data_IF_568793032331
#
_entry.id   IF_568793032331
#
_cell.length_a   1.000
_cell.length_b   1.000
_cell.length_c   1.000
_cell.angle_alpha   90.00
_cell.angle_beta   90.00
_cell.angle_gamma   90.00
#
_symmetry.space_group_name_H-M   'P 1'
#
loop_
_entity.id
_entity.type
_entity.pdbx_description
1 polymer ?
#
# COMPACT_ATOMS: atom_id res chain seq x y z
N UNK A 1 4.19 6.60 -1.73
CA UNK A 1 3.67 6.70 -2.20
C UNK A 1 3.90 8.39 -3.12
N UNK A 2 4.04 8.47 -4.26
CA UNK A 2 4.08 9.87 -4.88
C UNK A 2 2.86 10.56 -4.34
N UNK A 3 3.39 11.91 -3.92
CA UNK A 3 3.08 12.39 -3.87
C UNK A 3 2.48 13.48 -4.31
N UNK A 4 1.82 12.71 -5.24
CA UNK A 4 1.15 13.74 -6.66
C UNK A 4 0.53 15.16 -6.19
N UNK A 5 1.33 15.85 -6.58
CA UNK A 5 1.07 17.38 -6.31
C UNK A 5 -0.67 17.77 -6.59
N UNK A 6 -1.54 17.90 -5.73
CA UNK A 6 -2.66 18.56 -6.09
C UNK A 6 -2.76 19.77 -6.66
N UNK A 7 -2.00 20.81 -6.82
CA UNK A 7 -1.61 21.93 -7.68
C UNK A 7 -1.18 21.20 -8.91
N UNK A 8 -2.26 21.68 -9.83
CA UNK A 8 -2.07 21.71 -11.19
C UNK A 8 -0.59 22.21 -11.63
N UNK A 9 0.25 21.39 -12.61
CA UNK A 9 1.60 21.86 -13.10
C UNK A 9 1.42 22.72 -14.23
N UNK A 10 0.42 23.12 -15.29
CA UNK A 10 -0.08 24.09 -16.25
C UNK A 10 -0.68 24.83 -15.60
N UNK A 11 -0.06 25.86 -16.63
CA UNK A 11 -0.92 27.41 -15.94
C UNK A 11 -2.44 27.64 -16.15
N UNK A 12 -2.79 27.40 -16.99
CA UNK A 12 -4.16 27.64 -17.59
C UNK A 12 -5.16 25.97 -16.67
N UNK A 13 -4.55 24.88 -16.32
CA UNK A 13 -5.33 24.08 -15.39
C UNK A 13 -5.66 24.83 -14.03
N UNK A 14 -3.98 25.15 -13.61
CA UNK A 14 -4.09 26.22 -12.65
C UNK A 14 -4.74 27.46 -12.09
N UNK A 15 -5.06 27.93 -13.64
CA UNK A 15 -6.38 29.09 -13.09
C UNK A 15 -7.23 29.17 -12.85
N UNK A 16 -7.65 27.65 -13.90
CA UNK A 16 -8.89 27.29 -13.77
C UNK A 16 -9.70 26.52 -12.27
N UNK A 17 -8.50 25.59 -12.18
CA UNK A 17 -8.65 25.02 -10.57
C UNK A 17 -8.35 25.87 -9.44
N UNK A 18 -8.10 26.76 -9.43
CA UNK A 18 -8.08 27.92 -8.25
C UNK A 18 -9.32 28.93 -8.23
N UNK A 19 -9.76 29.26 -9.60
CA UNK A 19 -11.16 30.07 -9.42
C UNK A 19 -11.85 28.80 -8.72
N UNK A 20 -12.26 27.93 -9.04
CA UNK A 20 -12.76 27.17 -8.64
C UNK A 20 -12.84 26.38 -6.86
N UNK A 21 -11.37 26.06 -6.73
CA UNK A 21 -11.13 26.42 -5.20
C UNK A 21 -11.62 27.65 -4.31
N UNK A 22 -11.21 28.73 -4.67
CA UNK A 22 -11.62 30.28 -4.36
C UNK A 22 -12.89 30.27 -4.27
N UNK A 23 -13.80 29.61 -4.98
CA UNK A 23 -15.41 30.46 -5.50
C UNK A 23 -15.80 29.00 -4.51
N UNK A 24 -15.26 27.84 -4.32
CA UNK A 24 -16.20 27.20 -3.37
C UNK A 24 -15.67 27.30 -1.85
N UNK A 25 -14.74 27.91 -1.86
CA UNK A 25 -14.60 28.07 -0.53
C UNK A 25 -14.74 29.74 0.56
N UNK A 26 -15.25 30.32 -0.12
CA UNK A 26 -15.78 31.30 0.07
C UNK A 26 -17.22 31.37 0.66
N UNK A 27 -17.87 30.32 0.09
CA UNK A 27 -19.31 30.18 0.49
C UNK A 27 -19.38 29.02 1.46
N UNK A 28 -18.26 28.76 1.83
CA UNK A 28 -18.17 27.46 3.24
C UNK A 28 -17.46 28.24 4.36
N UNK A 29 -16.46 29.44 4.29
CA UNK A 29 -16.23 29.87 5.78
C UNK A 29 -16.19 29.53 6.95
N UNK A 30 -17.71 29.56 6.85
CA UNK A 30 -18.46 29.51 8.41
C UNK A 30 -18.75 28.07 8.92
N UNK A 31 -19.21 27.34 8.10
CA UNK A 31 -18.94 25.76 7.99
C UNK A 31 -17.73 24.99 8.13
N UNK A 32 -16.63 25.49 7.52
CA UNK A 32 -15.26 25.75 7.63
C UNK A 32 -14.35 26.23 9.44
N UNK A 33 -15.29 26.97 9.85
CA UNK A 33 -14.73 27.46 11.05
C UNK A 33 -13.92 28.83 10.65
N UNK A 34 -13.70 29.14 9.75
CA UNK A 34 -12.61 30.22 9.47
C UNK A 34 -13.65 31.82 8.73
N UNK A 35 -12.69 32.70 8.97
CA UNK A 35 -12.96 33.96 8.91
C UNK A 35 -12.46 34.84 7.46
N UNK A 36 -13.49 35.87 6.91
CA UNK A 36 -13.18 36.50 5.95
C UNK A 36 -11.42 36.72 5.63
N UNK A 37 -11.18 37.19 7.05
CA UNK A 37 -9.53 37.46 7.19
C UNK A 37 -8.73 36.75 6.72
N UNK A 38 -8.73 35.21 6.76
CA UNK A 38 -7.98 34.20 6.84
C UNK A 38 -8.28 34.14 4.83
N UNK A 39 -9.75 33.80 4.43
CA UNK A 39 -10.23 34.03 3.16
C UNK A 39 -9.04 34.71 2.57
N UNK A 40 -9.08 36.34 2.79
CA UNK A 40 -7.89 37.61 2.20
C UNK A 40 -6.54 37.18 1.84
N UNK A 41 -6.05 36.22 2.91
CA UNK A 41 -4.66 35.75 2.84
C UNK A 41 -4.71 35.06 1.43
N UNK A 42 -5.26 34.82 0.76
CA UNK A 42 -5.51 34.06 -0.05
C UNK A 42 -6.03 34.71 -1.22
N UNK A 43 -6.65 35.65 -1.62
CA UNK A 43 -7.97 36.83 -2.26
C UNK A 43 -6.60 37.61 -2.90
N UNK A 44 -5.67 37.94 -2.06
CA UNK A 44 -5.13 39.32 -2.66
C UNK A 44 -3.64 38.32 -3.77
N UNK A 45 -3.00 37.58 -3.21
CA UNK A 45 -2.41 36.73 -4.35
C UNK A 45 -2.97 36.14 -5.12
N UNK A 46 -4.15 35.32 -5.32
CA UNK A 46 -4.99 35.17 -6.07
C UNK A 46 -5.63 36.09 -7.42
N UNK A 47 -5.17 37.78 -6.88
CA UNK A 47 -5.82 38.16 -7.83
C UNK A 47 -4.37 39.01 -8.26
N UNK A 48 -3.22 39.43 -7.82
CA UNK A 48 -2.18 39.07 -8.37
C UNK A 48 -1.81 38.19 -9.46
N UNK A 49 -2.05 36.94 -9.31
CA UNK A 49 -1.66 35.94 -9.89
C UNK A 49 -2.72 36.29 -11.77
N UNK A 50 -4.17 36.44 -11.20
CA UNK A 50 -5.03 36.57 -12.52
C UNK A 50 -4.86 37.63 -12.91
N UNK A 51 -3.90 38.60 -12.34
CA UNK A 51 -4.08 39.82 -13.72
C UNK A 51 -2.63 39.73 -14.09
N UNK A 52 -1.48 38.81 -13.77
CA UNK A 52 0.07 38.70 -14.70
C UNK A 52 -0.70 37.63 -15.27
N UNK A 53 -1.52 36.62 -14.82
CA UNK A 53 -1.75 35.46 -15.90
C UNK A 53 -2.71 36.28 -17.29
N UNK A 54 -3.48 37.05 -17.11
CA UNK A 54 -4.59 37.74 -17.97
C UNK A 54 -3.28 38.19 -19.10
N UNK A 55 -2.27 39.04 -19.14
CA UNK A 55 -1.25 39.90 -19.36
C UNK A 55 -0.14 38.91 -20.41
N UNK A 56 0.59 37.63 -19.04
CA UNK A 56 1.17 36.68 -19.87
C UNK A 56 0.15 35.13 -20.91
N UNK A 57 -0.89 35.48 -21.02
CA UNK A 57 -1.66 34.18 -21.85
C UNK A 57 -2.09 35.05 -23.07
N UNK A 58 -2.16 36.46 -22.92
CA UNK A 58 -2.84 37.26 -24.31
C UNK A 58 -1.27 37.23 -25.05
N UNK A 59 -1.42 36.79 -26.44
CA UNK A 59 -0.20 36.61 -27.15
C UNK A 59 0.30 38.09 -27.57
N UNK A 60 -0.55 39.31 -27.65
CA UNK A 60 -0.03 40.52 -27.83
C UNK A 60 0.46 41.10 -26.98
N UNK A 61 0.55 40.83 -25.58
CA UNK A 61 0.93 41.49 -24.48
C UNK A 61 2.06 40.87 -24.01
N UNK A 62 2.44 39.43 -24.21
CA UNK A 62 3.11 38.42 -23.94
C UNK A 62 4.46 38.73 -24.23
N UNK A 63 5.35 39.31 -23.05
CA UNK A 63 6.86 39.73 -23.40
C UNK A 63 7.60 38.81 -22.19
N UNK A 64 8.86 38.69 -22.10
CA UNK A 64 9.95 37.98 -21.14
C UNK A 64 9.27 38.59 -19.47
N UNK A 65 9.26 39.63 -19.90
CA UNK A 65 8.71 40.40 -18.05
C UNK A 65 7.72 39.80 -17.67
N UNK A 66 6.46 39.80 -18.71
CA UNK A 66 5.15 39.50 -18.21
C UNK A 66 5.44 38.45 -17.71
N UNK A 67 6.10 36.85 -18.52
CA UNK A 67 5.96 35.87 -18.49
C UNK A 67 6.86 35.57 -16.61
N UNK A 68 7.56 36.73 -16.72
CA UNK A 68 8.25 36.90 -15.10
C UNK A 68 7.81 36.70 -14.47
N UNK A 69 7.12 37.84 -14.25
CA UNK A 69 6.00 38.24 -13.47
C UNK A 69 4.89 37.53 -13.15
N UNK A 70 4.56 36.98 -14.18
CA UNK A 70 3.47 36.11 -13.83
C UNK A 70 3.77 34.08 -12.85
N UNK A 71 5.07 34.07 -13.66
CA UNK A 71 5.89 33.18 -12.46
C UNK A 71 6.10 33.53 -10.99
N UNK A 72 6.55 34.72 -10.74
CA UNK A 72 7.01 35.30 -9.76
C UNK A 72 5.67 35.23 -8.60
N UNK A 73 4.12 35.32 -9.43
CA UNK A 73 3.10 35.25 -8.84
C UNK A 73 2.65 34.44 -8.32
N UNK A 74 2.29 33.28 -9.45
CA UNK A 74 2.35 32.15 -9.69
C UNK A 74 3.39 31.34 -7.78
N UNK A 75 4.62 31.32 -8.28
CA UNK A 75 5.68 31.07 -6.93
C UNK A 75 4.68 31.69 -5.49
N UNK A 76 4.60 32.86 -5.41
CA UNK A 76 3.93 33.38 -4.23
C UNK A 76 2.90 32.84 -3.96
N UNK A 77 1.90 32.67 -5.08
CA UNK A 77 0.60 32.27 -4.53
C UNK A 77 0.05 30.59 -4.08
N UNK A 78 0.92 29.88 -5.15
CA UNK A 78 1.28 28.63 -4.47
C UNK A 78 2.11 28.68 -2.86
N UNK A 79 3.12 28.95 -2.72
CA UNK A 79 3.44 28.82 -1.28
C UNK A 79 2.09 29.57 -0.32
N UNK A 80 1.25 30.39 -0.54
CA UNK A 80 0.52 30.88 -0.02
C UNK A 80 -0.62 29.90 0.35
N UNK A 81 -1.28 29.24 -0.66
CA UNK A 81 -2.46 28.24 -1.31
C UNK A 81 -1.95 26.70 -0.16
N UNK A 82 -0.34 26.42 -0.24
CA UNK A 82 0.01 25.28 0.53
C UNK A 82 0.06 25.35 2.19
N UNK A 83 -0.05 26.77 2.38
CA UNK A 83 0.53 26.97 3.37
C UNK A 83 -1.39 27.01 4.45
N UNK A 84 -2.10 27.62 3.61
CA UNK A 84 -3.71 27.50 4.05
C UNK A 84 -3.89 26.36 4.02
N UNK A 85 -3.94 25.57 2.96
CA UNK A 85 -4.91 24.27 2.99
C UNK A 85 -3.95 23.39 3.86
N UNK A 86 -2.70 23.25 4.34
CA UNK A 86 -1.93 22.65 5.62
C UNK A 86 -2.73 23.44 6.95
N UNK A 87 -2.40 24.60 7.16
CA UNK A 87 -3.63 24.96 8.27
C UNK A 87 -4.53 24.89 8.67
N UNK A 88 -5.64 24.93 7.39
CA UNK A 88 -7.24 25.28 8.19
C UNK A 88 -7.92 24.30 7.66
N UNK A 89 -7.17 23.26 6.10
CA UNK A 89 -8.20 22.24 5.65
C UNK A 89 -8.13 20.90 5.96
N UNK A 90 -6.56 20.62 6.27
CA UNK A 90 -6.17 19.34 6.06
C UNK A 90 -6.21 18.46 7.32
N UNK A 91 -6.29 19.09 8.39
CA UNK A 91 -6.82 18.33 9.89
C UNK A 91 -8.11 19.20 10.19
N UNK A 92 -8.94 19.53 9.50
CA UNK A 92 -10.47 20.29 9.81
C UNK A 92 -11.31 19.00 9.56
N UNK A 93 -11.83 18.76 10.98
CA UNK A 93 -13.03 17.80 10.80
C UNK A 93 -13.63 18.22 9.48
N UNK A 94 -14.47 19.73 10.04
CA UNK A 94 -15.65 19.88 9.23
C UNK A 94 -15.39 19.51 7.50
N UNK A 95 -13.91 19.57 6.90
CA UNK A 95 -13.79 19.10 5.79
C UNK A 95 -13.74 18.35 5.16
N UNK A 96 -14.74 17.26 5.24
CA UNK A 96 -15.20 16.15 4.77
C UNK A 96 -14.33 15.52 3.25
N UNK A 97 -14.68 14.18 3.22
CA UNK A 97 -13.81 13.71 1.86
C UNK A 97 -14.94 14.58 0.76
N UNK A 98 -15.79 14.43 0.89
CA UNK A 98 -16.86 15.13 -0.29
C UNK A 98 -16.39 16.52 -0.75
N UNK A 99 -15.94 17.71 0.45
CA UNK A 99 -15.93 18.01 0.36
C UNK A 99 -14.77 18.85 -0.28
N UNK A 100 -13.64 17.92 0.28
CA UNK A 100 -12.07 17.91 -0.48
C UNK A 100 -12.25 17.88 -1.46
N UNK A 101 -13.08 16.47 -2.58
CA UNK A 101 -13.19 16.43 -3.64
C UNK A 101 -13.77 17.94 -4.23
N UNK A 102 -14.52 18.54 -3.98
CA UNK A 102 -15.24 20.02 -4.37
C UNK A 102 -14.21 21.03 -4.45
N UNK A 103 -13.24 20.93 -3.51
CA UNK A 103 -12.05 21.62 -3.02
C UNK A 103 -11.19 21.05 -4.03
N UNK A 104 -11.36 20.70 -5.22
CA UNK A 104 -9.89 19.49 -6.04
C UNK A 104 -8.74 18.75 -4.92
N UNK A 105 -8.97 18.84 -4.17
CA UNK A 105 -8.10 18.24 -2.55
C UNK A 105 -8.14 16.84 -2.77
N UNK A 106 -6.58 16.22 -2.09
CA UNK A 106 -6.55 14.67 -2.27
C UNK A 106 -7.70 14.30 -1.22
N UNK A 107 -8.50 13.42 -1.10
CA UNK A 107 -9.11 12.51 -0.24
C UNK A 107 -8.38 11.86 0.55
N UNK A 108 -8.19 11.76 1.33
CA UNK A 108 -7.12 10.86 2.11
C UNK A 108 -8.00 9.76 2.42
N UNK A 109 -7.40 8.51 2.54
CA UNK A 109 -7.59 6.84 3.04
C UNK A 109 -8.11 7.06 4.64
N UNK A 110 -9.67 6.89 5.47
CA UNK A 110 -9.21 6.87 6.64
C UNK A 110 -9.09 5.52 7.39
N UNK A 111 -9.66 4.39 6.17
CA UNK A 111 -9.39 3.17 6.95
C UNK A 111 -7.88 2.14 6.14
N UNK A 112 -7.36 1.47 6.89
CA UNK A 112 -6.55 0.64 6.43
C UNK A 112 -7.43 -0.75 5.35
N UNK A 113 -7.21 -0.80 4.55
CA UNK A 113 -7.35 -2.34 3.67
C UNK A 113 -6.68 -2.92 4.22
N UNK A 114 -7.30 -4.26 4.67
CA UNK A 114 -6.78 -5.34 4.95
C UNK A 114 -5.81 -5.84 3.93
N UNK A 115 -4.77 -6.64 4.15
CA UNK A 115 -4.03 -7.85 3.33
C UNK A 115 -4.69 -9.00 3.45
N UNK A 116 -5.32 -9.20 1.99
CA UNK A 116 -6.29 -10.80 2.22
C UNK A 116 -6.07 -11.97 2.60
N UNK A 117 -6.50 -12.61 2.91
CA UNK A 117 -6.59 -14.08 3.42
C UNK A 117 -5.43 -15.37 2.25
N UNK A 118 -4.78 -15.83 2.48
CA UNK A 118 -3.65 -16.37 1.17
C UNK A 118 -5.25 -17.34 0.41
N UNK A 119 -5.26 -17.49 -1.04
CA UNK A 119 -6.38 -18.12 -1.45
C UNK A 119 -5.80 -19.40 -1.94
N UNK A 120 -4.89 -19.46 -2.20
CA UNK A 120 -4.11 -20.31 -2.66
C UNK A 120 -2.72 -21.31 -1.47
N UNK A 121 -2.01 -22.41 -1.61
CA UNK A 121 -1.24 -23.48 -0.75
C UNK A 121 0.25 -23.21 -1.86
N UNK A 122 1.03 -23.08 -1.07
CA UNK A 122 2.60 -23.07 -1.29
C UNK A 122 2.74 -24.51 -1.94
N UNK A 123 3.53 -24.82 -3.05
CA UNK A 123 4.63 -25.75 -3.68
C UNK A 123 5.37 -26.06 -2.77
N UNK A 124 6.34 -27.36 -2.86
CA UNK A 124 7.13 -27.24 -1.52
C UNK A 124 8.31 -28.49 -3.05
N UNK A 125 9.37 -28.21 -2.32
CA UNK A 125 10.18 -29.36 -2.50
C UNK A 125 11.07 -29.84 -1.36
N UNK A 126 11.27 -31.49 -1.26
CA UNK A 126 12.24 -31.77 -0.54
C UNK A 126 13.68 -32.32 -0.53
N UNK A 127 14.71 -31.47 0.23
CA UNK A 127 16.15 -32.33 -0.08
C UNK A 127 16.35 -32.82 1.04
N UNK A 128 16.58 -34.42 1.07
CA UNK A 128 17.11 -35.26 2.30
C UNK A 128 18.55 -35.45 1.97
N UNK A 129 19.57 -34.43 1.23
CA UNK A 129 21.06 -34.68 1.44
C UNK A 129 21.74 -35.10 2.60
N UNK A 130 21.20 -34.05 3.86
CA UNK A 130 21.51 -34.23 5.15
C UNK A 130 20.96 -35.40 5.56
N UNK A 131 21.74 -36.26 6.62
CA UNK A 131 21.31 -37.47 7.37
C UNK A 131 20.73 -36.62 8.44
N UNK A 132 19.34 -37.49 8.82
CA UNK A 132 18.36 -36.82 9.57
C UNK A 132 17.72 -35.66 9.61
N UNK A 133 17.82 -34.66 8.50
CA UNK A 133 17.18 -33.65 7.98
C UNK A 133 16.73 -33.62 6.58
N UNK A 134 15.70 -33.12 6.84
CA UNK A 134 14.74 -32.28 5.36
C UNK A 134 14.37 -31.15 5.42
N UNK A 135 14.82 -31.05 4.46
CA UNK A 135 15.00 -29.57 3.68
C UNK A 135 14.02 -29.21 3.19
N UNK A 136 12.77 -28.59 3.42
CA UNK A 136 11.27 -28.25 3.04
C UNK A 136 11.61 -26.71 2.10
N UNK A 137 11.88 -27.38 0.95
CA UNK A 137 11.87 -26.08 -0.03
C UNK A 137 10.35 -25.26 -0.58
N UNK A 138 10.22 -24.04 -0.26
CA UNK A 138 8.54 -23.83 -0.47
C UNK A 138 8.55 -22.31 -1.08
N UNK A 139 7.53 -22.64 -2.38
CA UNK A 139 7.39 -21.53 -3.02
C UNK A 139 6.05 -21.19 -3.39
N UNK A 140 5.55 -20.07 -4.61
CA UNK A 140 4.48 -20.19 -4.99
C UNK A 140 4.11 -20.57 -6.42
N UNK A 141 3.23 -21.71 -6.68
CA UNK A 141 2.97 -22.30 -7.37
C UNK A 141 3.12 -21.86 -8.64
N UNK A 142 3.77 -23.02 -9.54
CA UNK A 142 4.32 -22.14 -10.76
C UNK A 142 5.92 -21.14 -10.86
N UNK A 143 6.21 -21.19 -9.75
CA UNK A 143 7.69 -20.17 -9.28
C UNK A 143 8.60 -21.07 -9.53
N UNK A 144 9.63 -21.00 -9.53
CA UNK A 144 11.08 -21.72 -9.36
C UNK A 144 10.99 -21.30 -7.27
N UNK A 145 11.80 -22.75 -6.95
CA UNK A 145 11.99 -22.71 -5.75
C UNK A 145 12.45 -21.87 -5.14
N UNK A 146 13.24 -20.66 -6.20
CA UNK A 146 13.93 -19.49 -4.78
C UNK A 146 12.60 -18.76 -5.18
N UNK A 147 11.31 -18.97 -5.51
CA UNK A 147 10.29 -17.95 -5.79
C UNK A 147 10.01 -17.18 -4.31
N UNK A 148 9.59 -15.43 -4.45
CA UNK A 148 9.10 -15.15 -3.73
C UNK A 148 7.99 -15.37 -3.11
N UNK A 149 7.21 -14.91 -1.87
CA UNK A 149 5.96 -14.94 -1.33
C UNK A 149 5.50 -14.29 -1.92
N UNK A 150 4.19 -14.74 -2.07
CA UNK A 150 2.81 -14.10 -2.54
C UNK A 150 2.62 -12.64 -1.71
N UNK A 151 1.97 -11.88 -2.91
CA UNK A 151 2.32 -10.02 -2.28
C UNK A 151 1.00 -10.44 -0.86
N UNK A 152 1.15 -10.48 0.24
CA UNK A 152 0.90 -10.24 1.26
C UNK A 152 0.64 -11.14 2.10
N UNK A 153 1.90 -12.44 1.92
CA UNK A 153 2.56 -12.94 2.56
C UNK A 153 3.57 -13.42 3.63
N UNK A 154 2.87 -13.62 5.00
CA UNK A 154 3.85 -13.47 5.96
C UNK A 154 4.84 -14.99 5.84
N UNK A 155 4.45 -15.74 6.03
CA UNK A 155 5.11 -17.27 6.03
C UNK A 155 4.73 -18.48 5.98
N UNK A 156 4.93 -19.71 6.17
CA UNK A 156 4.59 -20.91 6.36
C UNK A 156 4.06 -21.77 7.34
N UNK A 157 3.27 -21.90 7.77
CA UNK A 157 2.48 -23.37 8.69
C UNK A 157 3.00 -24.31 7.99
N UNK A 158 4.13 -24.94 8.78
CA UNK A 158 4.12 -26.52 8.41
C UNK A 158 3.61 -27.34 8.94
N UNK A 159 2.73 -28.79 9.11
CA UNK A 159 2.68 -29.07 9.97
C UNK A 159 3.39 -31.08 8.72
N UNK A 160 3.94 -31.98 10.77
CA UNK A 160 4.15 -33.23 10.51
C UNK A 160 4.05 -34.19 11.39
N UNK A 161 4.05 -35.37 10.42
CA UNK A 161 3.93 -36.81 11.85
C UNK A 161 4.49 -37.86 11.14
N UNK A 162 5.41 -38.84 11.95
CA UNK A 162 5.77 -40.20 11.54
C UNK A 162 4.63 -40.80 11.67
N UNK A 163 4.42 -41.42 10.07
CA UNK A 163 3.61 -42.56 10.25
C UNK A 163 3.73 -43.94 9.56
N UNK A 164 3.06 -44.63 10.04
CA UNK A 164 3.22 -46.37 9.35
C UNK A 164 2.37 -46.29 7.79
N UNK A 165 1.03 -45.13 7.93
CA UNK A 165 -0.01 -44.96 6.80
C UNK A 165 0.08 -43.76 6.44
N UNK A 166 -0.25 -43.21 5.44
CA UNK A 166 -0.79 -42.19 4.65
C UNK A 166 -1.92 -41.63 5.64
N UNK A 167 -1.76 -40.16 6.27
CA UNK A 167 -2.70 -39.62 6.88
C UNK A 167 -3.93 -39.28 5.80
N UNK A 168 -5.11 -39.12 6.34
CA UNK A 168 -6.52 -38.71 5.96
C UNK A 168 -6.47 -37.35 5.39
N UNK A 169 -7.31 -36.26 4.99
CA UNK A 169 -7.48 -35.35 4.45
C UNK A 169 -7.65 -34.11 6.06
N UNK A 170 -8.00 -34.75 7.49
CA UNK A 170 -8.13 -34.06 8.73
C UNK A 170 -6.78 -33.44 8.86
N UNK A 171 -5.65 -33.02 8.70
CA UNK A 171 -4.06 -32.55 8.37
C UNK A 171 -4.16 -32.22 9.48
N UNK A 172 -4.96 -31.31 10.80
CA UNK A 172 -4.84 -30.43 11.54
C UNK A 172 -4.76 -31.75 12.71
N UNK A 173 -5.76 -32.78 12.55
CA UNK A 173 -5.88 -33.77 13.56
C UNK A 173 -4.23 -34.81 13.65
N UNK A 174 -4.08 -35.11 12.29
CA UNK A 174 -2.97 -36.32 11.94
C UNK A 174 -1.84 -35.61 11.80
N UNK A 175 -1.65 -34.44 11.28
CA UNK A 175 -0.13 -33.87 11.44
C UNK A 175 -0.30 -33.33 12.97
N UNK A 176 0.14 -34.19 13.80
CA UNK A 176 0.65 -33.28 15.31
C UNK A 176 1.48 -32.56 15.76
N UNK A 177 2.70 -32.75 14.87
CA UNK A 177 4.28 -31.35 14.86
C UNK A 177 3.97 -30.17 14.01
N UNK A 178 4.05 -28.91 14.75
CA UNK A 178 3.66 -27.98 13.99
C UNK A 178 4.91 -27.10 13.58
N UNK A 179 5.29 -26.18 12.87
CA UNK A 179 6.64 -25.38 12.55
C UNK A 179 5.91 -23.78 11.93
N UNK A 180 6.36 -22.81 11.63
CA UNK A 180 6.09 -21.55 10.59
C UNK A 180 7.21 -20.93 10.89
N UNK A 181 7.31 -20.53 9.32
CA UNK A 181 8.45 -20.35 8.88
C UNK A 181 8.73 -19.05 7.70
N UNK A 182 8.97 -17.96 8.00
CA UNK A 182 9.20 -16.91 7.16
C UNK A 182 9.90 -17.07 6.08
N UNK A 183 11.08 -17.68 6.10
CA UNK A 183 11.95 -17.71 4.67
C UNK A 183 12.11 -19.74 4.57
N UNK A 184 12.41 -19.63 3.36
CA UNK A 184 12.57 -20.96 2.96
C UNK A 184 14.22 -21.64 2.69
N UNK A 185 14.75 -22.74 3.38
CA UNK A 185 13.98 -23.89 3.84
C UNK A 185 13.44 -23.45 4.86
N UNK A 186 12.60 -24.89 5.17
CA UNK A 186 12.12 -25.12 6.78
C UNK A 186 13.13 -26.78 6.77
N UNK A 187 14.10 -26.52 8.05
CA UNK A 187 14.32 -27.64 8.27
C UNK A 187 13.95 -28.35 9.29
N UNK A 188 13.59 -29.67 8.98
CA UNK A 188 13.36 -30.94 10.07
C UNK A 188 14.00 -31.48 10.38
N UNK A 189 14.55 -31.99 11.97
CA UNK A 189 15.55 -32.52 12.12
C UNK A 189 14.77 -33.80 13.18
N UNK A 190 15.40 -34.94 12.72
CA UNK A 190 15.04 -35.92 13.36
C UNK A 190 16.35 -36.71 13.93
N UNK A 191 15.46 -37.67 15.17
CA UNK A 191 16.69 -38.54 15.46
C UNK A 191 16.73 -39.57 15.20
N UNK A 192 18.25 -40.21 15.56
CA UNK A 192 18.64 -41.41 14.92
C UNK A 192 17.96 -42.84 14.65
N UNK A 193 17.04 -43.01 15.56
CA UNK A 193 16.07 -43.81 15.98
C UNK A 193 14.84 -43.55 14.83
N UNK A 194 15.15 -42.91 14.52
CA UNK A 194 13.59 -42.16 13.54
C UNK A 194 14.17 -42.65 11.53
N UNK A 195 15.11 -42.98 11.50
CA UNK A 195 15.52 -43.05 10.14
C UNK A 195 15.00 -44.34 9.90
N UNK A 196 14.95 -43.83 8.81
CA UNK A 196 13.85 -45.12 7.51
C UNK A 196 12.61 -44.93 7.98
N UNK A 197 12.29 -44.54 8.87
CA UNK A 197 10.62 -44.25 8.96
C UNK A 197 9.89 -43.12 7.73
N UNK A 198 8.64 -43.50 7.43
CA UNK A 198 8.15 -42.13 7.05
C UNK A 198 7.76 -40.90 7.36
N UNK A 199 7.91 -39.60 6.84
CA UNK A 199 7.09 -38.56 7.34
C UNK A 199 6.56 -38.41 6.90
N UNK A 200 5.15 -37.57 7.07
CA UNK A 200 4.29 -37.20 6.03
C UNK A 200 4.20 -35.31 6.37
N UNK A 201 3.71 -34.65 5.47
CA UNK A 201 3.69 -33.29 5.97
C UNK A 201 2.97 -32.65 4.88
N UNK A 202 2.49 -31.20 5.47
CA UNK A 202 1.65 -30.50 4.69
C UNK A 202 1.41 -29.08 5.19
N UNK A 203 1.66 -28.09 3.85
CA UNK A 203 2.32 -26.75 4.17
C UNK A 203 0.68 -25.64 3.72
N UNK A 204 0.82 -24.76 4.78
CA UNK A 204 -0.20 -23.62 4.28
C UNK A 204 0.95 -22.27 4.14
N UNK A 205 0.08 -21.16 3.54
CA UNK A 205 0.19 -19.64 3.07
C UNK A 205 -0.90 -19.12 4.86
N UNK A 206 0.61 -18.14 5.37
CA UNK A 206 -0.64 -17.26 6.33
C UNK A 206 0.13 -15.89 6.12
N UNK A 207 -0.74 -14.98 6.48
CA UNK A 207 -0.58 -13.55 6.00
C UNK A 207 -0.28 -12.86 7.13
N UNK A 208 0.30 -11.41 7.33
CA UNK A 208 0.80 -10.72 8.13
C UNK A 208 -0.07 -10.49 9.45
N UNK A 209 -1.63 -11.13 8.94
CA UNK A 209 -2.42 -10.85 10.37
C UNK A 209 -2.79 -12.37 11.20
N UNK A 210 -2.17 -13.11 10.43
CA UNK A 210 -2.24 -14.34 11.02
C UNK A 210 -3.22 -15.75 10.35
N UNK A 211 -3.82 -14.67 9.42
CA UNK A 211 -4.96 -15.64 8.71
C UNK A 211 -4.44 -16.34 7.67
N UNK A 212 -5.07 -17.75 7.75
CA UNK A 212 -4.16 -18.60 7.04
C UNK A 212 -4.88 -18.83 6.11
N UNK A 213 -3.94 -19.36 5.28
CA UNK A 213 -4.38 -20.12 3.73
C UNK A 213 -5.23 -21.76 3.73
N UNK A 214 -5.52 -22.22 2.86
CA UNK A 214 -5.97 -23.88 2.32
C UNK A 214 -4.51 -24.79 2.69
N UNK A 215 -4.74 -25.69 3.09
CA UNK A 215 -3.70 -26.56 3.08
C UNK A 215 -3.48 -26.94 1.91
N UNK A 216 -1.79 -27.20 1.19
CA UNK A 216 -1.72 -27.83 0.02
C UNK A 216 -1.47 -29.11 0.29
N UNK A 217 -1.06 -30.26 -0.97
CA UNK A 217 -1.43 -31.29 -1.16
C UNK A 217 -0.17 -31.94 0.05
N UNK A 218 -0.19 -33.35 0.53
CA UNK A 218 0.14 -33.80 1.36
C UNK A 218 1.30 -34.67 0.87
N UNK A 219 2.65 -34.18 1.49
CA UNK A 219 3.60 -34.63 0.96
C UNK A 219 4.63 -36.16 1.91
N UNK A 220 5.20 -36.34 1.27
CA UNK A 220 6.37 -37.42 2.29
C UNK A 220 7.38 -37.90 1.79
N UNK A 221 8.33 -38.07 2.71
CA UNK A 221 9.38 -38.65 2.21
C UNK A 221 10.03 -39.76 3.71
N UNK A 222 11.18 -40.14 3.46
CA UNK A 222 11.56 -41.32 4.29
C UNK A 222 12.58 -40.39 4.91
N UNK A 223 12.84 -40.32 6.30
CA UNK A 223 14.01 -39.82 7.13
C UNK A 223 15.25 -40.58 6.25
N UNK A 224 16.35 -39.97 6.15
CA UNK A 224 17.77 -40.37 5.64
C UNK A 224 18.65 -40.84 6.49
#
# INVERSE_FOLDING_TARGET
MRNHDYIPSGDERFHSWQETFMAYLIERLAAYGLTTEEYDTLAAPQAEWRTAWEVANNPATRTSPATLAKDNARNAYEHTLRAFVRRYLNENPAVTGPEREKLGLPVYKTERTPVPVPTEAPSFEVDTSQIRELHIHYHPAGAKRDGAKPFGVHGVELRWAILDAPPSDDIETDLLHSSFDTRSPIVLTFKEGQRGKTVYFALRWENTRGDKGPWGDIGSSIIP
#
